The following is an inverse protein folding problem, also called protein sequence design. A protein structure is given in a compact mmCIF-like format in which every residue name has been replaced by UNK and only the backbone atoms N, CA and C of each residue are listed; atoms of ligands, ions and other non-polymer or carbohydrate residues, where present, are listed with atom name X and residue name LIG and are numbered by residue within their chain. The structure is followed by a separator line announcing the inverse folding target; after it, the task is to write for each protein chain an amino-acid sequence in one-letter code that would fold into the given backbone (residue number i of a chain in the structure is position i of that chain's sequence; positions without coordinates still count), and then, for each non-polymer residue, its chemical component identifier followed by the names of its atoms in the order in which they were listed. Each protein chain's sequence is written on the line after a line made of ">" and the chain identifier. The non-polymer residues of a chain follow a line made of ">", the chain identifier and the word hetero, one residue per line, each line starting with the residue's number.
data_IF_612671632210
#
_entry.id   IF_612671632210
#
_cell.length_a   1.000
_cell.length_b   1.000
_cell.length_c   1.000
_cell.angle_alpha   90.00
_cell.angle_beta   90.00
_cell.angle_gamma   90.00
#
_symmetry.space_group_name_H-M   'P 1'
#
loop_
_entity.id
_entity.type
_entity.pdbx_description
1 polymer ?
#
# COMPACT_ATOMS: atom_id res chain seq x y z
N UNK A 1 55.17 56.82 -66.17
CA UNK A 1 55.36 55.84 -67.63
C UNK A 1 55.56 53.79 -66.40
N UNK A 2 55.22 52.95 -66.77
CA UNK A 2 54.94 52.16 -66.47
C UNK A 2 54.98 51.71 -64.91
N UNK A 3 54.13 51.02 -64.88
CA UNK A 3 53.07 49.98 -64.56
C UNK A 3 53.64 48.38 -64.15
N UNK A 4 52.85 47.76 -63.25
CA UNK A 4 52.30 46.82 -62.79
C UNK A 4 52.25 46.18 -61.63
N UNK A 5 50.48 45.88 -61.85
CA UNK A 5 50.00 44.35 -61.23
C UNK A 5 50.82 43.93 -59.43
N UNK A 6 49.97 43.17 -58.15
CA UNK A 6 48.87 42.38 -58.32
C UNK A 6 48.18 42.38 -57.21
N UNK A 7 47.05 41.79 -57.38
CA UNK A 7 46.18 41.11 -56.35
C UNK A 7 45.86 40.92 -54.99
N UNK A 8 44.78 41.18 -54.36
CA UNK A 8 44.11 40.60 -53.09
C UNK A 8 42.82 41.07 -52.52
N UNK A 9 42.32 40.25 -53.17
CA UNK A 9 40.61 40.53 -52.97
C UNK A 9 40.53 40.44 -51.71
N UNK A 10 39.07 41.15 -51.62
CA UNK A 10 38.65 41.15 -49.94
C UNK A 10 36.89 40.37 -50.58
N UNK A 11 36.67 39.63 -49.35
CA UNK A 11 35.19 39.25 -49.89
C UNK A 11 34.59 38.84 -48.31
N UNK A 12 33.53 39.81 -48.57
CA UNK A 12 32.22 39.59 -47.43
C UNK A 12 31.48 38.94 -47.34
N UNK A 13 31.43 38.01 -46.36
CA UNK A 13 30.66 36.99 -46.46
C UNK A 13 28.99 36.94 -46.07
N UNK A 14 28.00 37.63 -46.81
CA UNK A 14 26.75 37.97 -46.13
C UNK A 14 25.97 36.12 -47.03
N UNK A 15 25.75 35.71 -45.70
CA UNK A 15 25.09 35.22 -45.61
C UNK A 15 23.36 34.58 -45.88
N UNK A 16 22.42 34.98 -46.56
CA UNK A 16 21.19 34.67 -46.01
C UNK A 16 20.74 33.73 -46.53
N UNK A 17 20.06 33.18 -45.15
CA UNK A 17 18.94 31.68 -45.16
C UNK A 17 17.45 32.19 -44.96
N UNK A 18 17.08 31.77 -46.30
CA UNK A 18 15.88 31.56 -46.68
C UNK A 18 15.15 30.09 -46.50
N UNK A 19 14.30 30.08 -45.49
CA UNK A 19 12.91 28.84 -45.80
C UNK A 19 13.57 27.78 -46.01
N UNK A 20 13.85 26.93 -45.19
CA UNK A 20 12.62 25.31 -45.11
C UNK A 20 11.56 25.25 -44.22
N UNK A 21 10.63 25.15 -44.67
CA UNK A 21 8.55 24.93 -43.69
C UNK A 21 8.96 22.83 -43.31
N UNK A 22 9.50 23.24 -42.44
CA UNK A 22 9.29 21.49 -41.54
C UNK A 22 8.44 21.39 -40.29
N UNK A 23 6.99 21.55 -40.71
CA UNK A 23 6.14 21.30 -40.05
C UNK A 23 6.38 19.40 -39.22
N UNK A 24 7.13 19.28 -38.08
CA UNK A 24 7.71 18.29 -37.81
C UNK A 24 7.66 17.65 -36.21
N UNK A 25 6.44 17.43 -35.70
CA UNK A 25 6.41 16.67 -34.46
C UNK A 25 6.68 17.05 -33.51
N UNK A 26 5.82 17.82 -32.22
CA UNK A 26 5.95 17.32 -31.37
C UNK A 26 5.27 15.75 -31.11
N UNK A 27 6.01 15.22 -30.59
CA UNK A 27 5.95 13.57 -30.62
C UNK A 27 4.44 14.05 -29.78
N UNK A 28 3.50 13.69 -30.28
CA UNK A 28 1.93 13.06 -29.28
C UNK A 28 2.64 11.96 -29.44
N UNK A 29 3.42 11.65 -28.13
CA UNK A 29 3.19 10.24 -27.99
C UNK A 29 1.77 10.13 -28.12
N UNK A 30 1.28 8.55 -28.86
CA UNK A 30 -0.14 8.21 -28.43
C UNK A 30 -0.18 7.28 -27.21
N UNK A 31 -1.49 7.62 -27.74
CA UNK A 31 -1.95 6.80 -25.53
C UNK A 31 -1.19 5.82 -25.32
N UNK A 32 -0.98 5.45 -24.39
CA UNK A 32 -0.32 4.64 -23.59
C UNK A 32 -1.02 3.12 -23.87
N UNK A 33 -0.86 2.14 -24.25
CA UNK A 33 -2.02 0.56 -24.35
C UNK A 33 -1.36 0.13 -23.25
N UNK A 34 -1.51 0.67 -22.66
CA UNK A 34 -1.29 -0.63 -21.22
C UNK A 34 -2.22 0.32 -20.34
N UNK A 35 -2.68 -0.34 -19.50
CA UNK A 35 -3.40 0.48 -17.84
C UNK A 35 -2.01 0.48 -16.81
N UNK A 36 -2.07 1.64 -16.35
CA UNK A 36 -1.03 2.19 -14.80
C UNK A 36 -1.81 2.51 -13.89
N UNK A 37 -1.60 1.63 -12.71
CA UNK A 37 -1.91 1.88 -10.97
C UNK A 37 -0.55 1.87 -10.25
N UNK A 38 -0.62 2.91 -9.39
CA UNK A 38 0.12 3.35 -8.53
C UNK A 38 -0.43 3.09 -7.13
N UNK A 39 0.23 2.99 -6.18
CA UNK A 39 0.13 3.68 -4.71
C UNK A 39 0.51 2.10 -3.58
N UNK A 40 -0.87 1.71 -2.42
CA UNK A 40 -0.58 1.20 -1.76
C UNK A 40 0.27 0.03 -1.77
N UNK A 41 1.72 -0.40 -0.86
CA UNK A 41 2.29 -1.95 -1.04
C UNK A 41 1.37 -3.40 -0.30
N UNK A 42 0.30 -2.70 0.35
CA UNK A 42 -0.38 -3.39 0.64
C UNK A 42 -1.25 -4.49 -0.06
N UNK A 43 -1.47 -3.55 -1.37
CA UNK A 43 -2.80 -3.78 -2.13
C UNK A 43 -1.74 -4.64 -3.36
N UNK A 44 -0.82 -4.00 -3.51
CA UNK A 44 0.38 -4.36 -4.69
C UNK A 44 0.07 -5.41 -4.97
N UNK A 45 0.27 -6.93 -3.96
CA UNK A 45 0.57 -8.44 -4.60
C UNK A 45 -0.67 -8.64 -5.16
N UNK A 46 -1.96 -7.80 -5.00
CA UNK A 46 -3.47 -8.42 -5.17
C UNK A 46 -3.71 -7.75 -6.13
N UNK A 47 -3.71 -6.80 -6.70
CA UNK A 47 -3.60 -5.41 -8.01
C UNK A 47 -2.63 -6.55 -8.81
N UNK A 48 -1.35 -7.14 -8.45
CA UNK A 48 -0.30 -8.21 -9.84
C UNK A 48 -1.39 -9.23 -9.86
N UNK A 49 -1.76 -9.45 -9.14
CA UNK A 49 -2.47 -11.04 -9.00
C UNK A 49 -3.79 -10.84 -10.26
N UNK A 50 -4.50 -9.67 -9.98
CA UNK A 50 -5.45 -9.32 -11.04
C UNK A 50 -4.69 -9.07 -12.35
N UNK A 51 -3.63 -8.32 -12.27
CA UNK A 51 -3.19 -7.85 -13.63
C UNK A 51 -2.70 -8.74 -14.26
N UNK A 52 -1.91 -10.10 -13.54
CA UNK A 52 -1.62 -11.25 -14.18
C UNK A 52 -2.98 -11.98 -15.17
N UNK A 53 -4.09 -11.97 -14.53
CA UNK A 53 -5.23 -12.92 -14.84
C UNK A 53 -5.75 -12.02 -16.13
N UNK A 54 -5.92 -10.89 -16.13
CA UNK A 54 -6.04 -9.85 -17.70
C UNK A 54 -5.35 -9.74 -18.80
N UNK A 55 -3.96 -10.21 -18.06
CA UNK A 55 -2.79 -10.45 -19.23
C UNK A 55 -3.33 -12.33 -19.52
N UNK A 56 -3.31 -12.78 -19.00
CA UNK A 56 -3.76 -14.35 -19.17
C UNK A 56 -5.23 -14.29 -20.25
N UNK A 57 -6.14 -13.34 -20.02
CA UNK A 57 -7.26 -13.17 -21.24
C UNK A 57 -6.78 -12.40 -22.69
N UNK A 58 -5.71 -12.42 -22.66
CA UNK A 58 -4.83 -11.96 -24.13
C UNK A 58 -4.63 -10.20 -24.09
N UNK A 59 -4.74 -9.92 -22.93
CA UNK A 59 -4.66 -8.39 -22.93
C UNK A 59 -3.16 -7.92 -22.30
N UNK A 60 -2.87 -6.76 -22.86
CA UNK A 60 -1.56 -6.78 -22.00
C UNK A 60 -1.36 -6.16 -20.76
N UNK A 61 -0.82 -6.96 -19.90
CA UNK A 61 -1.04 -6.43 -18.35
C UNK A 61 -0.87 -5.23 -17.58
N UNK A 62 -1.58 -4.73 -17.31
CA UNK A 62 -1.70 -3.52 -16.49
C UNK A 62 0.03 -3.95 -15.26
N UNK A 63 0.65 -2.33 -15.65
CA UNK A 63 1.77 -2.29 -14.47
C UNK A 63 1.69 -1.54 -12.99
N UNK A 64 2.02 -2.00 -12.18
CA UNK A 64 1.31 -1.89 -11.21
C UNK A 64 2.79 -1.22 -10.65
N UNK A 65 2.88 -0.35 -9.80
CA UNK A 65 4.33 0.26 -8.91
C UNK A 65 3.47 0.63 -7.68
N UNK A 66 4.33 -0.03 -6.53
CA UNK A 66 3.99 0.48 -5.44
C UNK A 66 4.97 2.04 -4.86
N UNK A 67 4.09 2.95 -4.32
CA UNK A 67 4.48 4.09 -4.23
C UNK A 67 3.80 4.93 -2.85
N UNK A 68 3.38 3.45 -2.02
CA UNK A 68 2.20 4.27 -0.67
C UNK A 68 1.24 4.62 -1.27
N UNK A 69 0.34 4.83 -0.27
CA UNK A 69 -0.96 5.42 -0.51
C UNK A 69 -1.00 6.78 -1.13
N UNK A 70 -0.52 7.69 -0.19
CA UNK A 70 -0.41 8.93 -0.64
C UNK A 70 0.46 9.50 -1.62
N UNK A 71 1.91 8.80 -1.32
CA UNK A 71 2.12 9.18 -3.05
C UNK A 71 1.43 8.71 -4.21
N UNK A 72 0.46 7.65 -4.54
CA UNK A 72 -0.14 7.65 -4.94
C UNK A 72 -1.00 8.05 -5.66
N UNK A 73 -1.54 8.56 -4.46
CA UNK A 73 -3.08 9.79 -4.54
C UNK A 73 -2.40 11.22 -4.97
N UNK A 74 -1.08 11.20 -4.79
CA UNK A 74 -0.99 12.51 -5.61
C UNK A 74 -0.24 12.48 -7.11
N UNK A 75 -0.09 10.99 -7.66
CA UNK A 75 0.37 10.67 -8.58
C UNK A 75 -0.95 10.90 -9.50
N UNK A 76 -1.70 10.07 -9.06
CA UNK A 76 -3.24 9.93 -9.82
C UNK A 76 -4.23 11.21 -9.53
N UNK A 77 -4.01 12.01 -8.72
CA UNK A 77 -4.91 13.46 -8.45
C UNK A 77 -3.81 14.18 -9.42
N UNK A 78 -2.56 13.86 -10.42
CA UNK A 78 -1.73 15.16 -10.73
C UNK A 78 -2.26 15.42 -11.95
N UNK A 79 -3.40 14.74 -12.90
CA UNK A 79 -4.15 15.03 -13.87
C UNK A 79 -4.89 14.34 -14.83
N UNK A 80 -5.70 14.36 -16.03
CA UNK A 80 -5.45 13.31 -16.80
C UNK A 80 -4.75 13.21 -18.36
N UNK A 81 -5.23 12.04 -18.82
CA UNK A 81 -4.07 11.65 -20.01
C UNK A 81 -3.36 10.51 -19.82
N UNK A 82 -2.90 10.09 -20.91
CA UNK A 82 -1.60 9.31 -20.93
C UNK A 82 -0.59 9.09 -19.89
N UNK A 83 -0.33 10.27 -20.10
CA UNK A 83 1.06 10.49 -18.46
C UNK A 83 0.87 10.31 -17.28
N UNK A 84 -0.61 10.09 -16.67
CA UNK A 84 -1.35 10.07 -15.32
C UNK A 84 -1.19 8.54 -15.54
N UNK A 85 -1.27 8.05 -13.94
CA UNK A 85 -1.67 6.89 -13.91
C UNK A 85 -3.37 6.89 -13.99
N UNK A 86 -4.08 5.62 -14.46
CA UNK A 86 -5.85 5.46 -14.06
C UNK A 86 -6.37 4.88 -12.84
N UNK A 87 -5.15 4.52 -12.14
CA UNK A 87 -5.85 3.88 -11.21
C UNK A 87 -4.80 3.65 -9.64
N UNK A 88 -5.35 4.15 -8.67
CA UNK A 88 -4.79 4.02 -7.50
C UNK A 88 -5.09 3.10 -6.18
N UNK A 89 -4.38 2.69 -6.18
CA UNK A 89 -4.77 1.21 -5.13
C UNK A 89 -4.17 1.96 -3.89
N UNK A 90 -5.18 1.79 -2.91
CA UNK A 90 -5.00 2.02 -1.43
C UNK A 90 -5.25 1.47 -0.17
N UNK A 91 -4.90 1.20 0.94
CA UNK A 91 -4.77 1.11 2.07
C UNK A 91 -5.88 1.53 2.63
N UNK A 92 -6.16 2.85 2.79
CA UNK A 92 -6.65 3.98 3.36
C UNK A 92 -7.98 4.68 2.78
N UNK A 93 -9.12 4.99 3.21
CA UNK A 93 -10.21 5.77 2.26
C UNK A 93 -9.27 7.08 1.80
N UNK A 94 -9.98 7.37 0.60
CA UNK A 94 -9.33 8.63 0.40
C UNK A 94 -9.77 10.13 1.20
N UNK A 95 -8.78 10.55 1.61
CA UNK A 95 -8.81 12.28 2.29
C UNK A 95 -9.84 13.01 0.98
N UNK A 96 -10.96 13.71 1.91
CA UNK A 96 -11.75 15.01 1.16
C UNK A 96 -10.41 15.80 0.54
N UNK A 97 -9.24 16.24 1.24
CA UNK A 97 -8.27 17.40 0.56
C UNK A 97 -7.76 16.68 -0.53
N UNK A 98 -7.71 15.15 -0.65
CA UNK A 98 -6.90 14.63 -1.68
C UNK A 98 -8.12 14.44 -3.03
N UNK A 99 -8.98 14.13 -2.46
CA UNK A 99 -10.63 14.25 -3.17
C UNK A 99 -10.34 16.15 -3.95
N UNK A 100 -10.40 16.65 -3.62
CA UNK A 100 -10.27 18.40 -3.79
C UNK A 100 -9.38 18.99 -4.66
N UNK A 101 -8.32 17.71 -3.96
CA UNK A 101 -6.86 18.29 -4.99
C UNK A 101 -7.23 17.27 -6.82
N UNK A 102 -7.17 16.14 -6.58
CA UNK A 102 -8.20 15.89 -7.87
C UNK A 102 -8.88 16.65 -8.67
N UNK A 103 -9.80 17.12 -8.09
CA UNK A 103 -11.25 17.98 -8.83
C UNK A 103 -10.65 19.61 -9.20
N UNK A 104 -9.63 20.27 -8.80
CA UNK A 104 -8.65 21.20 -9.06
C UNK A 104 -7.92 20.63 -10.07
N UNK A 105 -7.45 19.76 -10.20
CA UNK A 105 -6.57 19.17 -11.76
C UNK A 105 -7.45 18.31 -12.49
N UNK A 106 -8.99 19.02 -12.57
CA UNK A 106 -9.57 18.30 -13.76
C UNK A 106 -9.65 16.42 -13.74
N UNK A 107 -9.68 15.93 -12.77
CA UNK A 107 -10.12 14.73 -12.20
C UNK A 107 -11.04 14.49 -11.49
N UNK A 108 -12.23 14.29 -11.85
CA UNK A 108 -13.46 15.34 -11.50
C UNK A 108 -14.45 13.69 -11.17
N UNK A 109 -14.39 12.58 -12.45
CA UNK A 109 -14.46 11.54 -12.13
C UNK A 109 -14.30 10.53 -11.75
N UNK A 110 -14.12 9.81 -10.25
CA UNK A 110 -13.43 8.98 -9.68
C UNK A 110 -14.82 7.78 -9.24
N UNK A 111 -14.02 6.83 -9.27
CA UNK A 111 -14.68 5.69 -8.81
C UNK A 111 -14.15 4.77 -7.63
N UNK A 112 -14.41 4.87 -6.41
CA UNK A 112 -14.04 4.30 -5.49
C UNK A 112 -14.40 2.82 -5.30
N UNK A 113 -13.75 2.05 -4.77
CA UNK A 113 -14.17 0.04 -5.24
C UNK A 113 -13.28 0.03 -3.84
N UNK A 114 -13.72 -0.71 -3.17
CA UNK A 114 -13.42 -1.80 -1.80
C UNK A 114 -13.26 -2.65 -1.98
N UNK A 115 -12.03 -3.44 -2.26
CA UNK A 115 -11.84 -4.29 -2.85
C UNK A 115 -11.56 -5.74 -1.97
N UNK A 116 -11.19 -5.32 -0.82
CA UNK A 116 -11.22 -6.23 0.23
C UNK A 116 -10.75 -5.97 1.54
N UNK A 117 -10.33 -7.00 2.56
CA UNK A 117 -9.97 -6.33 4.03
C UNK A 117 -8.35 -6.48 4.10
N UNK A 118 -7.82 -6.35 4.84
CA UNK A 118 -6.36 -6.30 4.99
C UNK A 118 -6.59 -6.60 7.05
N UNK A 119 -5.88 -6.96 7.33
CA UNK A 119 -5.85 -7.85 8.39
C UNK A 119 -4.35 -8.30 9.06
N UNK A 120 -3.77 -7.24 10.22
CA UNK A 120 -2.68 -7.78 10.53
C UNK A 120 -2.75 -9.07 12.04
N UNK A 121 -2.50 -9.55 11.72
CA UNK A 121 -2.34 -10.60 13.13
C UNK A 121 -1.74 -10.83 14.08
N UNK A 122 -1.39 -11.34 15.16
CA UNK A 122 -0.30 -11.60 16.07
C UNK A 122 -0.54 -12.91 16.55
N UNK A 123 0.14 -13.92 16.13
CA UNK A 123 0.23 -15.36 17.01
C UNK A 123 1.21 -15.54 17.72
N UNK A 124 1.02 -16.79 18.34
CA UNK A 124 1.68 -17.72 18.72
C UNK A 124 1.17 -19.48 18.60
N UNK A 125 1.93 -20.11 18.75
CA UNK A 125 1.80 -21.77 19.38
C UNK A 125 0.99 -21.70 19.73
N UNK A 126 -0.53 -22.98 19.10
CA UNK A 126 -0.55 -23.86 20.38
C UNK A 126 -0.11 -24.04 21.63
N UNK A 127 -0.96 -23.97 22.86
CA UNK A 127 -0.02 -24.16 24.17
C UNK A 127 1.06 -23.09 24.61
N UNK A 128 1.10 -21.81 23.74
CA UNK A 128 2.40 -21.22 23.45
C UNK A 128 2.09 -20.07 25.19
N UNK A 129 2.27 -18.90 25.33
CA UNK A 129 2.54 -18.63 26.37
C UNK A 129 1.56 -17.42 27.26
N UNK A 130 0.04 -17.62 26.66
CA UNK A 130 -1.28 -17.38 26.44
C UNK A 130 -0.72 -15.21 26.46
N UNK A 131 -0.29 -14.67 25.34
CA UNK A 131 0.01 -13.63 25.77
C UNK A 131 -1.13 -12.65 25.53
N UNK A 132 -1.43 -11.57 26.07
CA UNK A 132 -2.49 -10.12 25.53
C UNK A 132 -1.56 -9.12 25.26
N UNK A 133 -1.68 -8.66 24.48
CA UNK A 133 -0.75 -7.52 23.79
C UNK A 133 -1.60 -6.11 23.54
N UNK A 134 -1.04 -4.53 23.55
CA UNK A 134 -1.84 -3.86 23.26
C UNK A 134 -0.98 -3.03 21.81
N UNK A 135 -0.98 -2.29 21.29
CA UNK A 135 -0.10 -1.78 20.00
C UNK A 135 0.58 -0.83 20.74
N UNK A 136 0.95 0.13 21.91
CA UNK A 136 1.36 0.24 22.77
C UNK A 136 2.87 -1.25 23.24
N UNK A 137 2.03 -2.19 23.63
CA UNK A 137 2.87 -3.05 24.22
C UNK A 137 4.31 -3.66 22.76
N UNK A 138 3.05 -3.70 21.85
CA UNK A 138 4.08 -3.76 20.69
C UNK A 138 5.26 -3.03 20.16
N UNK A 139 4.59 -1.26 20.24
CA UNK A 139 5.41 -0.44 20.18
C UNK A 139 6.39 0.07 20.43
N UNK A 140 6.51 -0.31 21.75
CA UNK A 140 7.36 -0.63 22.94
C UNK A 140 8.47 -1.44 22.70
N UNK A 141 7.92 -2.60 22.40
CA UNK A 141 8.79 -4.01 22.42
C UNK A 141 9.54 -3.62 20.79
N UNK A 142 9.12 -3.49 20.22
CA UNK A 142 9.50 -3.12 18.37
C UNK A 142 10.04 -2.24 18.15
N UNK A 143 9.92 -1.05 18.53
CA UNK A 143 10.33 0.36 18.10
C UNK A 143 12.14 0.13 18.49
N UNK A 144 12.90 0.70 17.14
CA UNK A 144 14.03 1.06 17.63
C UNK A 144 14.73 1.74 18.60
N UNK A 145 13.80 3.04 18.16
CA UNK A 145 13.41 4.10 19.67
C UNK A 145 12.45 4.58 19.83
N UNK A 146 11.68 3.82 20.84
CA UNK A 146 10.80 4.03 21.46
C UNK A 146 10.58 5.52 22.02
N UNK A 147 9.62 6.41 21.19
CA UNK A 147 9.26 7.61 22.02
C UNK A 147 10.93 8.20 21.73
N UNK A 148 11.67 8.23 21.12
CA UNK A 148 12.89 8.86 20.93
C UNK A 148 13.86 8.38 21.45
N UNK A 149 14.01 7.62 22.37
CA UNK A 149 15.18 6.89 23.06
C UNK A 149 15.79 5.02 22.72
N UNK A 150 16.90 4.74 22.89
CA UNK A 150 17.34 3.85 22.32
C UNK A 150 16.49 2.22 23.18
N UNK A 151 16.14 1.51 22.51
CA UNK A 151 15.22 0.85 22.77
C UNK A 151 15.75 -0.30 24.16
N UNK A 152 15.59 -0.71 25.11
CA UNK A 152 16.63 -1.29 26.14
C UNK A 152 16.08 -2.74 26.18
N UNK A 153 14.62 -3.02 26.13
CA UNK A 153 14.15 -4.13 26.55
C UNK A 153 14.44 -5.59 25.67
N UNK A 154 14.26 -6.30 27.08
CA UNK A 154 14.98 -8.15 26.76
C UNK A 154 13.87 -8.65 26.35
N UNK A 155 12.83 -8.75 27.73
CA UNK A 155 11.84 -9.61 28.20
C UNK A 155 10.50 -8.64 27.60
N UNK A 156 9.35 -9.51 27.45
CA UNK A 156 8.23 -8.67 27.11
C UNK A 156 7.79 -8.28 28.58
N UNK A 157 7.93 -8.68 30.14
CA UNK A 157 7.44 -7.47 31.41
C UNK A 157 8.49 -6.59 31.69
N UNK A 158 9.84 -6.20 30.56
CA UNK A 158 10.46 -5.46 31.15
C UNK A 158 9.79 -3.95 29.95
N UNK A 159 8.93 -4.35 29.02
CA UNK A 159 7.24 -3.21 28.37
C UNK A 159 6.11 -4.04 29.17
N UNK A 160 5.72 -4.55 30.41
CA UNK A 160 5.02 -4.07 31.45
C UNK A 160 4.89 -5.35 32.26
N UNK A 161 4.98 -5.32 33.39
CA UNK A 161 4.60 -6.24 34.46
C UNK A 161 3.53 -7.28 34.18
N UNK A 162 2.62 -6.94 33.45
CA UNK A 162 1.87 -8.46 33.33
C UNK A 162 1.47 -8.95 32.34
N UNK A 163 2.87 -9.19 31.48
CA UNK A 163 3.56 -10.00 30.40
C UNK A 163 4.55 -10.68 31.13
N UNK A 164 4.75 -12.00 30.23
CA UNK A 164 5.55 -12.99 30.71
C UNK A 164 7.15 -12.53 30.81
N UNK A 165 7.85 -13.13 31.66
CA UNK A 165 9.33 -12.98 32.00
C UNK A 165 9.55 -14.03 30.97
N UNK A 166 9.74 -13.72 29.53
CA UNK A 166 9.95 -14.54 28.63
C UNK A 166 11.15 -13.41 27.06
N UNK A 167 11.80 -13.92 26.87
CA UNK A 167 12.78 -12.93 26.12
C UNK A 167 11.73 -12.58 24.82
N UNK A 168 11.81 -11.39 24.13
CA UNK A 168 10.97 -10.41 23.28
C UNK A 168 12.07 -11.52 22.13
N UNK A 169 10.79 -12.14 21.57
CA UNK A 169 11.22 -12.67 19.75
C UNK A 169 9.85 -12.85 19.18
N UNK A 170 9.94 -11.64 18.19
CA UNK A 170 9.29 -11.67 16.85
C UNK A 170 9.22 -11.92 15.57
N UNK A 171 8.87 -13.15 14.97
CA UNK A 171 9.31 -13.24 13.19
C UNK A 171 8.01 -12.36 12.76
N UNK A 172 8.74 -11.56 11.98
CA UNK A 172 7.61 -11.06 10.87
C UNK A 172 8.26 -11.09 9.41
N UNK A 173 7.25 -10.27 8.49
CA UNK A 173 7.73 -9.78 7.18
C UNK A 173 8.93 -8.83 7.28
N UNK A 174 9.75 -8.79 6.30
CA UNK A 174 10.52 -7.91 5.85
C UNK A 174 10.01 -6.44 5.52
N UNK A 175 11.17 -5.31 5.73
CA UNK A 175 10.76 -4.20 5.54
C UNK A 175 10.37 -4.03 4.16
N UNK A 176 10.58 -4.85 3.03
CA UNK A 176 9.81 -4.67 0.91
C UNK A 176 8.29 -5.47 1.66
N UNK A 177 7.94 -5.87 2.17
CA UNK A 177 6.47 -6.42 2.69
C UNK A 177 5.65 -5.74 2.94
N UNK A 178 4.27 -5.51 2.04
CA UNK A 178 2.76 -4.74 2.33
C UNK A 178 2.57 -5.31 3.82
N UNK A 179 2.50 -6.39 4.07
CA UNK A 179 2.68 -7.09 5.71
C UNK A 179 3.20 -6.04 6.59
N UNK A 180 4.60 -5.69 6.01
CA UNK A 180 5.09 -4.76 7.10
C UNK A 180 4.35 -3.64 7.58
N UNK A 181 4.13 -2.94 5.97
CA UNK A 181 3.72 -1.73 6.13
C UNK A 181 2.49 -2.02 6.78
N UNK A 182 1.79 -3.09 7.13
CA UNK A 182 0.27 -2.93 7.73
C UNK A 182 0.77 -3.22 9.19
N UNK A 183 1.66 -3.44 9.62
CA UNK A 183 1.92 -3.47 10.89
C UNK A 183 2.85 -2.29 11.47
N UNK A 184 3.71 -1.53 11.04
CA UNK A 184 3.27 -0.50 10.86
C UNK A 184 2.50 0.87 11.10
N UNK A 185 1.96 1.09 10.02
CA UNK A 185 0.50 2.13 10.28
C UNK A 185 -0.73 1.26 11.53
N UNK A 186 -0.93 0.20 11.51
CA UNK A 186 -1.77 -0.26 11.90
C UNK A 186 -1.65 -0.41 13.63
N UNK A 187 0.01 -0.82 13.87
CA UNK A 187 -0.22 -1.00 15.03
C UNK A 187 1.25 -0.77 15.78
N UNK A 188 2.13 -0.16 14.96
CA UNK A 188 3.32 0.25 16.09
C UNK A 188 3.48 1.86 15.76
N UNK A 189 2.60 2.73 15.13
CA UNK A 189 2.03 4.30 14.62
C UNK A 189 0.85 4.31 15.58
N UNK A 190 -0.09 3.57 16.02
CA UNK A 190 -0.89 3.98 16.76
C UNK A 190 -0.87 3.37 17.99
N UNK A 191 0.26 2.72 18.38
CA UNK A 191 1.44 2.33 19.94
C UNK A 191 1.89 3.31 20.42
N UNK A 192 2.83 4.18 19.38
CA UNK A 192 3.36 5.33 19.39
C UNK A 192 2.09 6.56 19.66
N UNK A 193 1.02 6.76 19.09
CA UNK A 193 0.40 7.88 19.46
C UNK A 193 -0.24 7.53 20.48
N UNK A 194 -0.11 6.48 21.30
CA UNK A 194 -0.70 6.59 23.39
C UNK A 194 0.32 7.44 23.47
N UNK A 195 1.16 8.13 23.59
CA UNK A 195 2.19 9.32 24.02
C UNK A 195 1.46 10.82 22.68
N UNK A 196 0.89 11.58 23.51
CA UNK A 196 0.79 12.56 23.66
C UNK A 196 1.45 13.63 22.80
N UNK A 197 3.19 13.45 22.96
CA UNK A 197 4.11 14.23 22.27
C UNK A 197 4.21 13.79 20.85
N UNK A 198 4.17 12.11 20.42
CA UNK A 198 3.70 11.77 19.08
C UNK A 198 3.09 12.71 18.50
N UNK A 199 1.67 12.25 19.17
CA UNK A 199 0.21 13.36 18.73
C UNK A 199 0.86 14.47 18.02
N UNK A 200 1.24 15.56 18.45
CA UNK A 200 1.64 16.76 18.57
C UNK A 200 3.28 16.80 17.14
N UNK A 201 4.05 15.63 17.30
CA UNK A 201 4.80 15.59 16.09
C UNK A 201 4.28 15.18 15.31
N UNK A 202 3.89 14.25 15.03
CA UNK A 202 2.57 13.93 13.39
C UNK A 202 1.94 15.41 13.10
N UNK A 203 1.46 15.71 13.28
CA UNK A 203 0.95 17.38 13.31
C UNK A 203 2.08 18.63 12.85
N UNK A 204 3.57 18.24 13.52
CA UNK A 204 4.32 19.37 13.30
C UNK A 204 5.53 19.00 12.08
N UNK A 205 5.77 17.81 12.27
CA UNK A 205 6.57 16.99 10.89
C UNK A 205 6.22 15.37 11.25
N UNK A 206 5.38 14.94 10.13
CA UNK A 206 4.96 14.29 9.60
C UNK A 206 6.28 12.89 9.61
N UNK A 207 7.34 13.39 9.03
CA UNK A 207 7.73 12.64 8.06
C UNK A 207 9.04 12.35 9.86
N UNK A 208 9.31 12.68 10.74
CA UNK A 208 9.94 12.74 11.76
C UNK A 208 8.86 11.66 12.77
N UNK A 209 7.71 11.84 12.97
CA UNK A 209 6.94 11.07 13.35
C UNK A 209 6.80 9.73 13.15
N UNK A 210 6.78 9.15 11.19
CA UNK A 210 7.01 8.20 11.16
C UNK A 210 8.42 7.60 11.45
N UNK A 211 9.36 7.98 10.94
CA UNK A 211 10.57 7.70 11.21
C UNK A 211 10.74 7.42 12.93
N UNK A 212 9.73 7.66 13.50
CA UNK A 212 10.47 7.50 15.39
C UNK A 212 9.29 6.28 15.81
N UNK A 213 8.11 6.10 15.03
CA UNK A 213 7.14 5.19 15.09
C UNK A 213 7.27 4.18 14.64
N UNK A 214 7.36 4.20 13.17
CA UNK A 214 7.91 2.72 12.79
C UNK A 214 8.92 1.80 12.39
N UNK A 215 10.13 2.55 12.86
CA UNK A 215 11.49 2.22 12.60
C UNK A 215 11.68 0.94 13.93
N UNK A 216 11.63 -0.47 13.17
CA UNK A 216 11.79 -1.51 14.02
C UNK A 216 13.42 -1.79 14.72
N UNK A 217 13.87 -2.15 15.90
CA UNK A 217 14.99 -2.69 16.41
C UNK A 217 15.30 -3.59 15.60
N UNK A 218 16.84 -4.12 15.32
CA UNK A 218 17.33 -4.91 14.60
C UNK A 218 18.47 -5.71 15.17
N UNK A 219 18.36 -5.59 16.69
CA UNK A 219 19.24 -6.41 17.45
C UNK A 219 18.75 -7.70 17.84
N UNK A 220 17.93 -8.44 17.03
CA UNK A 220 17.41 -9.19 17.30
C UNK A 220 16.03 -10.28 18.20
N UNK A 221 15.47 -9.00 18.39
CA UNK A 221 14.16 -8.99 19.65
C UNK A 221 13.27 -9.18 17.82
N UNK A 222 13.17 -8.43 16.75
CA UNK A 222 12.76 -8.56 15.57
C UNK A 222 13.25 -9.39 14.37
N UNK A 223 12.61 -10.71 13.94
CA UNK A 223 13.56 -11.28 13.32
C UNK A 223 13.00 -11.39 11.74
N UNK A 224 13.56 -11.01 10.63
CA UNK A 224 12.59 -11.05 9.21
C UNK A 224 12.83 -12.78 8.56
N UNK A 225 11.61 -13.08 7.77
CA UNK A 225 10.87 -14.13 7.74
C UNK A 225 10.86 -14.87 6.24
N UNK A 226 10.98 -13.47 5.93
CA UNK A 226 11.03 -13.41 4.08
C UNK A 226 9.76 -13.13 4.10
N UNK A 227 9.36 -12.90 2.03
CA UNK A 227 8.20 -12.09 2.15
C UNK A 227 6.71 -13.30 1.79
N UNK A 228 7.34 -14.80 2.55
CA UNK A 228 6.55 -15.84 2.67
C UNK A 228 5.55 -15.74 4.03
N UNK A 229 4.54 -14.96 4.56
CA UNK A 229 4.20 -15.37 5.55
C UNK A 229 4.05 -16.56 6.36
N UNK A 230 3.80 -17.75 5.42
CA UNK A 230 3.86 -19.00 6.03
C UNK A 230 5.02 -19.64 6.40
N UNK A 231 6.47 -18.83 6.48
CA UNK A 231 7.50 -18.98 7.40
C UNK A 231 7.72 -18.98 8.59
N UNK A 232 6.79 -17.76 8.60
CA UNK A 232 6.58 -17.14 10.15
C UNK A 232 6.05 -18.33 10.75
N UNK A 233 4.59 -18.47 10.09
CA UNK A 233 3.78 -20.15 10.91
C UNK A 233 4.82 -20.87 11.29
N UNK A 234 5.37 -21.55 10.64
CA UNK A 234 6.25 -22.61 10.37
C UNK A 234 7.34 -22.37 11.79
N UNK A 235 7.85 -20.71 11.64
CA UNK A 235 9.27 -20.50 12.57
C UNK A 235 8.10 -20.34 14.08
N UNK A 236 6.78 -20.17 13.96
CA UNK A 236 6.42 -19.62 15.73
C UNK A 236 6.03 -21.70 15.68
N UNK A 237 6.21 -22.28 15.28
CA UNK A 237 5.56 -23.97 15.32
C UNK A 237 6.45 -24.52 15.91
N UNK A 238 7.63 -24.14 15.52
CA UNK A 238 9.03 -24.66 15.89
C UNK A 238 9.51 -24.31 17.33
N UNK A 239 8.92 -22.61 17.97
CA UNK A 239 9.73 -21.77 19.13
C UNK A 239 8.62 -21.46 19.72
N UNK A 240 7.91 -22.05 20.82
CA UNK A 240 6.04 -21.89 21.25
C UNK A 240 6.54 -20.80 21.96
N UNK A 241 7.91 -20.08 22.45
CA UNK A 241 7.46 -18.57 23.08
C UNK A 241 8.16 -17.65 22.50
N UNK A 242 7.71 -17.77 20.61
CA UNK A 242 7.82 -16.76 20.20
C UNK A 242 6.49 -16.12 19.58
N UNK A 243 6.59 -14.72 19.32
CA UNK A 243 5.52 -14.17 18.86
C UNK A 243 5.87 -14.22 17.07
N UNK A 244 4.20 -14.26 16.49
CA UNK A 244 4.35 -14.51 15.28
C UNK A 244 3.74 -13.29 14.41
N UNK A 245 4.16 -12.42 13.56
CA UNK A 245 3.26 -11.32 12.81
C UNK A 245 3.19 -11.48 11.31
N UNK A 246 1.57 -11.30 10.90
CA UNK A 246 1.59 -12.14 9.52
C UNK A 246 -0.68 -11.84 9.14
N UNK A 247 -0.25 -11.73 8.36
CA UNK A 247 -1.84 -11.65 7.49
C UNK A 247 -2.55 -12.31 8.74
N UNK A 248 -4.16 -12.01 8.68
CA UNK A 248 -4.91 -12.70 9.58
C UNK A 248 -5.44 -14.20 8.61
N UNK A 249 -5.32 -13.95 7.21
CA UNK A 249 -5.28 -15.36 6.67
C UNK A 249 -4.87 -16.50 7.27
N UNK A 250 -3.42 -16.01 7.05
CA UNK A 250 -2.92 -16.93 7.59
C UNK A 250 -2.98 -17.94 9.17
N UNK A 251 -3.47 -16.67 9.97
CA UNK A 251 -3.71 -17.59 11.29
C UNK A 251 -4.97 -18.57 10.86
N UNK A 252 -6.15 -17.86 9.91
CA UNK A 252 -7.38 -18.87 9.98
C UNK A 252 -6.88 -20.25 9.50
N UNK A 253 -5.69 -20.04 8.56
CA UNK A 253 -5.89 -21.55 7.92
C UNK A 253 -4.90 -22.28 8.98
N UNK A 254 -4.20 -21.88 9.83
CA UNK A 254 -3.50 -22.36 11.01
C UNK A 254 -3.75 -22.30 12.33
N UNK A 255 -5.24 -22.19 12.25
CA UNK A 255 -5.55 -22.35 13.95
C UNK A 255 -5.78 -23.79 14.60
N UNK A 256 -5.20 -24.79 13.76
CA UNK A 256 -4.90 -25.96 14.69
C UNK A 256 -4.02 -25.99 15.09
N UNK A 257 -2.79 -25.62 14.89
CA UNK A 257 -1.64 -25.61 15.31
C UNK A 257 -0.79 -24.14 15.74
N UNK A 258 -1.60 -23.16 15.37
CA UNK A 258 -1.50 -21.53 16.37
C UNK A 258 -2.97 -20.63 16.70
N UNK A 259 -2.53 -20.12 17.32
CA UNK A 259 -3.97 -19.21 18.12
C UNK A 259 -3.34 -18.38 17.73
N UNK A 260 -4.61 -17.15 17.54
CA UNK A 260 -4.26 -15.12 17.57
C UNK A 260 -3.88 -14.82 19.07
N UNK A 261 -3.48 -13.99 19.46
CA UNK A 261 -2.88 -13.30 20.36
C UNK A 261 -3.66 -11.74 20.17
N UNK A 262 -4.74 -12.15 21.35
CA UNK A 262 -5.70 -11.02 21.62
C UNK A 262 -5.24 -9.38 21.47
N UNK A 263 -5.39 -8.54 20.65
CA UNK A 263 -4.96 -7.13 20.75
C UNK A 263 -6.30 -6.06 21.40
N UNK A 264 -5.78 -5.45 22.54
CA UNK A 264 -6.63 -4.74 23.49
C UNK A 264 -8.12 -5.54 23.77
N UNK A 265 -7.41 -6.71 24.38
CA UNK A 265 -8.73 -7.75 24.90
C UNK A 265 -9.59 -8.28 23.60
N UNK A 266 -9.09 -7.71 22.15
CA UNK A 266 -10.65 -8.32 21.02
C UNK A 266 -9.21 -9.36 20.00
N UNK A 267 -9.66 -10.53 20.00
CA UNK A 267 -9.58 -11.69 19.19
C UNK A 267 -9.20 -10.93 17.83
N UNK A 268 -8.37 -12.01 17.13
CA UNK A 268 -8.12 -11.87 15.61
C UNK A 268 -9.26 -12.97 15.26
N UNK A 269 -10.28 -12.42 14.80
CA UNK A 269 -11.59 -13.34 14.32
C UNK A 269 -11.69 -12.42 12.99
N UNK A 270 -12.28 -13.57 12.17
CA UNK A 270 -13.40 -12.96 10.64
C UNK A 270 -13.91 -12.46 11.12
N UNK A 271 -14.94 -12.47 11.87
CA UNK A 271 -15.84 -11.51 12.79
C UNK A 271 -15.49 -9.98 12.85
N UNK A 272 -14.63 -9.76 14.02
CA UNK A 272 -13.72 -8.64 14.18
C UNK A 272 -13.13 -8.07 13.07
N UNK A 273 -12.47 -8.82 12.76
CA UNK A 273 -11.55 -8.33 11.05
C UNK A 273 -12.30 -7.72 10.15
N UNK A 274 -13.95 -8.39 9.98
CA UNK A 274 -14.77 -7.57 9.27
C UNK A 274 -15.64 -6.54 9.35
N UNK A 275 -15.57 -6.67 10.59
CA UNK A 275 -16.21 -4.93 11.65
C UNK A 275 -15.70 -3.92 12.33
N UNK A 276 -14.25 -4.16 11.74
CA UNK A 276 -12.82 -3.33 12.07
C UNK A 276 -12.97 -3.18 13.70
N UNK A 277 -13.31 -3.81 14.43
CA UNK A 277 -13.71 -4.04 15.77
C UNK A 277 -11.91 -4.00 16.23
N UNK A 278 -11.43 -4.92 15.41
CA UNK A 278 -10.14 -5.43 15.64
C UNK A 278 -8.92 -4.34 15.43
N UNK A 279 -8.16 -4.06 16.14
CA UNK A 279 -6.96 -2.56 15.86
C UNK A 279 -6.45 -2.91 14.54
N UNK A 280 -5.74 -3.73 14.21
CA UNK A 280 -4.76 -5.03 12.78
C UNK A 280 -5.96 -4.66 11.45
N UNK A 281 -7.33 -4.14 11.69
CA UNK A 281 -7.86 -4.40 10.42
C UNK A 281 -8.28 -2.98 9.71
N UNK A 282 -8.15 -3.13 8.61
CA UNK A 282 -8.77 -2.08 7.93
C UNK A 282 -9.75 -2.38 5.94
N UNK A 283 -9.91 -1.46 5.71
CA UNK A 283 -10.68 -1.67 4.22
C UNK A 283 -9.25 -1.02 3.27
N UNK A 284 -9.85 -2.20 1.95
CA UNK A 284 -8.37 -2.01 0.92
C UNK A 284 -9.33 -1.32 -0.46
N UNK A 285 -9.05 -0.42 -0.98
CA UNK A 285 -9.39 0.08 -2.32
C UNK A 285 -8.66 0.06 -3.45
N UNK A 286 -9.50 0.18 -4.31
CA UNK A 286 -8.83 0.87 -5.91
C UNK A 286 -9.75 2.14 -6.18
N UNK A 287 -8.87 3.17 -6.17
CA UNK A 287 -9.94 4.32 -7.22
C UNK A 287 -9.59 4.08 -8.48
N UNK A 288 -10.43 4.71 -9.35
CA UNK A 288 -10.69 4.75 -10.78
C UNK A 288 -10.66 5.92 -11.40
N UNK A 289 -10.34 6.30 -12.56
CA UNK A 289 -10.36 7.34 -13.21
C UNK A 289 -11.57 6.56 -14.20
N UNK A 290 -12.65 7.73 -14.58
CA UNK A 290 -13.98 7.13 -15.37
C UNK A 290 -13.25 8.20 -16.35
N UNK A 291 -12.52 9.03 -16.47
CA UNK A 291 -12.39 9.95 -18.11
C UNK A 291 -11.41 8.89 -18.38
N UNK A 292 -10.45 7.80 -17.91
CA UNK A 292 -10.00 6.87 -18.54
C UNK A 292 -10.62 5.96 -19.37
N UNK A 293 -12.01 5.18 -18.83
CA UNK A 293 -12.47 4.09 -19.68
C UNK A 293 -12.86 4.55 -20.81
N UNK A 294 -12.62 3.84 -21.98
CA UNK A 294 -12.84 3.87 -23.01
C UNK A 294 -11.08 4.54 -23.88
N UNK A 295 -10.86 5.17 -23.52
CA UNK A 295 -9.51 5.68 -24.34
C UNK A 295 -8.12 4.71 -23.98
N UNK A 296 -8.24 4.49 -22.57
CA UNK A 296 -7.41 3.38 -22.17
C UNK A 296 -7.42 1.95 -22.64
N UNK A 297 -7.16 1.42 -22.95
CA UNK A 297 -7.00 -0.11 -23.56
C UNK A 297 -6.75 -0.70 -22.29
N UNK A 298 -7.69 -1.92 -21.91
CA UNK A 298 -7.55 -2.81 -20.83
C UNK A 298 -8.18 -2.19 -19.53
N UNK A 299 -8.08 -0.92 -19.10
CA UNK A 299 -8.53 -0.58 -17.81
C UNK A 299 -9.95 -1.59 -17.63
N UNK A 300 -11.08 -1.43 -18.51
CA UNK A 300 -12.72 -1.95 -18.09
C UNK A 300 -12.43 -3.43 -17.88
N UNK A 301 -11.34 -3.88 -18.48
CA UNK A 301 -10.99 -5.62 -18.20
C UNK A 301 -10.23 -5.82 -16.89
N UNK A 302 -9.67 -4.64 -16.13
CA UNK A 302 -8.91 -4.72 -15.54
C UNK A 302 -9.92 -4.38 -13.99
N UNK A 303 -10.35 -3.47 -14.14
CA UNK A 303 -11.68 -3.49 -13.00
C UNK A 303 -12.60 -4.93 -13.22
N UNK A 304 -13.83 -4.85 -14.02
CA UNK A 304 -14.17 -6.06 -14.41
C UNK A 304 -13.28 -7.21 -13.40
N UNK A 305 -12.38 -7.25 -13.34
CA UNK A 305 -11.74 -8.68 -13.21
C UNK A 305 -11.82 -9.09 -11.37
N UNK A 306 -11.87 -7.80 -11.16
CA UNK A 306 -11.80 -7.70 -9.34
C UNK A 306 -12.83 -8.50 -8.90
N UNK A 307 -14.40 -8.58 -9.32
CA UNK A 307 -15.66 -9.12 -8.75
C UNK A 307 -15.29 -10.60 -8.79
N UNK A 308 -13.89 -10.98 -10.01
CA UNK A 308 -13.91 -12.68 -10.29
C UNK A 308 -12.85 -13.30 -9.29
N UNK A 309 -12.12 -12.26 -8.59
CA UNK A 309 -11.01 -12.18 -7.75
C UNK A 309 -11.10 -12.51 -6.07
N UNK A 310 -12.65 -11.49 -5.92
CA UNK A 310 -12.31 -10.98 -4.37
C UNK A 310 -13.14 -12.38 -3.48
N UNK A 311 -13.92 -12.83 -4.23
CA UNK A 311 -15.00 -13.72 -3.45
C UNK A 311 -14.24 -14.81 -2.92
N UNK A 312 -15.28 -15.23 -1.73
CA UNK A 312 -15.24 -16.88 -1.34
C UNK A 312 -14.11 -18.37 -2.01
N UNK A 313 -14.09 -17.85 -3.21
CA UNK A 313 -14.15 -18.82 -4.13
C UNK A 313 -13.18 -17.75 -4.88
N UNK A 314 -12.92 -16.91 -4.67
CA UNK A 314 -11.33 -16.28 -5.22
C UNK A 314 -10.45 -16.73 -4.93
N UNK A 315 -9.46 -16.38 -6.25
CA UNK A 315 -8.04 -16.40 -5.80
C UNK A 315 -7.29 -15.25 -5.17
N UNK A 316 -7.93 -14.73 -4.59
CA UNK A 316 -7.39 -13.47 -3.49
C UNK A 316 -7.22 -13.50 -2.30
N UNK A 317 -7.79 -14.80 -1.98
CA UNK A 317 -7.89 -15.16 -0.20
C UNK A 317 -6.86 -16.10 -0.31
N UNK A 318 -6.09 -17.22 -0.86
CA UNK A 318 -5.30 -17.96 -1.41
C UNK A 318 -3.70 -16.54 -1.24
N UNK A 319 -3.69 -15.02 -1.70
CA UNK A 319 -2.81 -14.49 -1.44
C UNK A 319 -2.92 -13.50 -0.24
N UNK A 320 -3.59 -14.36 0.37
CA UNK A 320 -3.86 -13.99 2.13
C UNK A 320 -5.07 -12.46 2.16
N UNK A 321 -5.85 -11.68 1.29
CA UNK A 321 -6.87 -11.35 1.50
C UNK A 321 -7.99 -11.60 1.84
N UNK A 322 -8.44 -10.83 2.91
CA UNK A 322 -9.54 -10.68 3.84
C UNK A 322 -10.84 -11.09 2.87
N UNK A 323 -11.85 -11.46 2.79
CA UNK A 323 -12.27 -11.55 1.99
C UNK A 323 -13.79 -10.61 3.10
N UNK A 324 -14.13 -9.56 2.23
CA UNK A 324 -15.49 -8.79 2.70
C UNK A 324 -16.52 -9.15 2.75
N UNK A 325 -17.40 -8.80 3.47
CA UNK A 325 -18.71 -9.24 3.97
C UNK A 325 -19.88 -9.01 2.00
N UNK A 326 -20.44 -9.81 2.46
CA UNK A 326 -21.06 -10.04 0.65
C UNK A 326 -21.98 -8.77 0.69
N UNK A 327 -22.53 -8.26 1.40
CA UNK A 327 -23.30 -6.40 1.18
C UNK A 327 -22.52 -5.89 0.56
N UNK A 328 -20.86 -5.80 1.57
CA UNK A 328 -20.03 -4.88 0.37
C UNK A 328 -19.72 -5.24 -0.62
N UNK A 329 -18.89 -6.38 -0.77
CA UNK A 329 -18.88 -7.20 -2.39
C UNK A 329 -19.76 -6.66 -3.30
N UNK A 330 -21.29 -6.84 -3.02
CA UNK A 330 -22.46 -6.84 -3.77
C UNK A 330 -22.38 -5.39 -4.08
N UNK A 331 -22.52 -4.22 -3.12
CA UNK A 331 -22.39 -2.86 -3.26
C UNK A 331 -21.49 -2.60 -4.19
N UNK A 332 -20.12 -2.70 -4.15
CA UNK A 332 -18.80 -2.85 -4.82
C UNK A 332 -19.04 -3.45 -6.00
N UNK A 333 -19.77 -4.46 -6.44
CA UNK A 333 -19.91 -4.99 -8.09
C UNK A 333 -20.64 -3.94 -8.59
N UNK A 334 -21.89 -3.68 -8.12
CA UNK A 334 -22.63 -2.79 -8.67
C UNK A 334 -22.40 -1.27 -8.68
N UNK A 335 -20.93 -0.62 -7.81
CA UNK A 335 -20.50 0.53 -8.61
C UNK A 335 -19.79 0.42 -9.69
N UNK A 336 -19.06 -1.25 -10.09
CA UNK A 336 -18.02 -1.66 -10.67
C UNK A 336 -18.93 -1.67 -12.08
N UNK A 337 -20.20 -1.97 -12.12
CA UNK A 337 -21.23 -2.34 -13.07
C UNK A 337 -21.89 -0.55 -14.14
N UNK A 338 -22.19 0.29 -12.60
CA UNK A 338 -22.40 1.13 -13.24
C UNK A 338 -21.31 2.34 -13.41
N UNK A 339 -20.77 2.50 -12.84
CA UNK A 339 -18.81 2.85 -12.93
C UNK A 339 -19.49 4.46 -11.92
N UNK A 340 -19.84 3.83 -10.90
CA UNK A 340 -20.51 5.51 -9.65
C UNK A 340 -19.60 6.01 -9.49
N UNK A 341 -19.52 7.45 -9.53
CA UNK A 341 -18.47 8.34 -9.18
C UNK A 341 -18.88 8.78 -7.30
N UNK A 342 -17.98 8.49 -6.56
CA UNK A 342 -17.75 9.78 -5.12
C UNK A 342 -18.19 10.79 -5.17
N UNK A 343 -18.60 11.40 -4.07
CA UNK A 343 -18.51 13.14 -4.59
C UNK A 343 -18.03 13.64 -3.11
N UNK A 344 -17.46 14.88 -2.86
CA UNK A 344 -17.24 15.56 -1.44
C UNK A 344 -17.89 15.07 -0.08
N UNK A 345 -19.39 14.40 -0.79
CA UNK A 345 -20.18 14.44 0.52
C UNK A 345 -20.29 12.92 1.14
N UNK A 346 -19.81 11.87 0.01
CA UNK A 346 -19.01 10.96 0.71
C UNK A 346 -18.24 10.57 1.48
N UNK A 347 -17.15 11.28 1.55
CA UNK A 347 -15.91 11.44 2.56
C UNK A 347 -15.85 12.57 3.29
N UNK A 348 -17.29 13.33 3.63
CA UNK A 348 -17.41 14.13 4.89
C UNK A 348 -17.35 12.74 6.54
#
# INVERSE_FOLDING_TARGET
>A
MKSFKSLGVAALLSASLAACGGSGGGSSEGPRDFVRAVGSSTVYPFATAVAEQVGKQGGKSPVIESTGTGGGMKLFCAGIGSAHPDVENASRRMKLSEFEQCQANGVNDIVEIQIGIDGIAFGEAQGGPDIELTPQHVYEALAANPYGEPNTAKNWNDVDPSLPNIPILVYGPPSTSGTRDALEELILAKGCDSNPEMVRLKESDEDRHEAICTQIREDGAYVDSGENDNLIVQKISQNPRAVGVFGFSFLEENMDTLKGIPMSGIEPTYETISDFSYPGARPLYIYVKKAHMGPIKGLEAFVREWPNAWGPDGYLKQKGMVIAPEDVRARNAEVIANMTTISAEDLK
#
